data_IF_180736914798
#
_entry.id   IF_180736914798
#
_cell.length_a   1.000
_cell.length_b   1.000
_cell.length_c   1.000
_cell.angle_alpha   90.00
_cell.angle_beta   90.00
_cell.angle_gamma   90.00
#
_symmetry.space_group_name_H-M   'P 1'
#
loop_
_entity.id
_entity.type
_entity.pdbx_description
1 polymer ?
#
# COMPACT_ATOMS: atom_id res chain seq x y z
N UNK A 1 4.36 36.49 9.34
CA UNK A 1 6.45 37.00 10.00
C UNK A 1 6.89 35.95 10.36
N UNK A 2 6.10 34.62 11.09
CA UNK A 2 7.05 34.27 11.82
C UNK A 2 7.65 32.83 11.04
N UNK A 3 7.27 32.64 9.81
CA UNK A 3 7.19 32.03 8.78
C UNK A 3 9.48 32.08 8.04
N UNK A 4 9.84 33.01 8.27
CA UNK A 4 11.04 34.00 8.41
C UNK A 4 12.25 33.26 9.17
N UNK A 5 11.31 33.49 10.61
CA UNK A 5 12.19 32.37 11.86
C UNK A 5 12.62 31.04 12.06
N UNK A 6 11.55 30.14 11.32
CA UNK A 6 11.45 29.28 11.32
C UNK A 6 12.90 28.41 10.11
N UNK A 7 12.34 29.06 9.42
CA UNK A 7 13.46 28.74 7.86
C UNK A 7 14.87 28.21 8.36
N UNK A 8 15.40 29.21 9.03
CA UNK A 8 16.86 28.96 9.30
C UNK A 8 17.64 28.09 9.84
N UNK A 9 16.59 27.84 10.99
CA UNK A 9 16.71 26.64 12.00
C UNK A 9 15.87 25.33 11.30
N UNK A 10 15.30 25.13 10.33
CA UNK A 10 15.35 24.09 9.78
C UNK A 10 16.37 23.48 8.71
N UNK A 11 16.58 24.96 8.03
CA UNK A 11 17.66 24.25 7.43
C UNK A 11 19.02 23.62 7.64
N UNK A 12 19.29 24.28 8.96
CA UNK A 12 20.33 23.64 9.86
C UNK A 12 20.24 22.38 10.09
N UNK A 13 19.21 22.14 10.40
CA UNK A 13 18.65 20.16 11.43
C UNK A 13 18.73 19.65 10.18
N UNK A 14 18.30 19.87 9.08
CA UNK A 14 18.63 18.70 7.67
C UNK A 14 19.73 18.52 7.29
N UNK A 15 20.52 20.15 7.01
CA UNK A 15 22.04 20.09 6.55
C UNK A 15 22.86 19.39 7.89
N UNK A 16 22.34 18.78 8.88
CA UNK A 16 23.30 18.35 9.97
C UNK A 16 23.21 16.77 9.59
N UNK A 17 22.49 16.14 8.83
CA UNK A 17 22.08 15.05 8.76
C UNK A 17 23.38 13.94 7.61
N UNK A 18 24.00 14.72 7.37
CA UNK A 18 25.12 14.29 6.35
C UNK A 18 25.45 15.26 4.80
N UNK A 19 26.33 14.67 4.45
CA UNK A 19 26.45 16.07 3.05
C UNK A 19 27.73 14.66 1.94
N UNK A 20 27.40 15.38 0.61
CA UNK A 20 27.94 14.73 -0.34
C UNK A 20 29.62 15.22 -0.33
N UNK A 21 30.49 14.02 -0.42
CA UNK A 21 31.69 14.29 -0.14
C UNK A 21 32.27 13.57 -1.55
N UNK A 22 32.51 15.19 -2.46
CA UNK A 22 32.25 14.25 -4.71
C UNK A 22 31.00 13.68 -4.14
N UNK A 23 30.72 12.67 -5.29
CA UNK A 23 30.10 11.38 -5.38
C UNK A 23 29.71 10.39 -4.18
N UNK A 24 30.12 10.56 -2.86
CA UNK A 24 29.64 9.49 -2.05
C UNK A 24 29.08 10.85 -1.00
N UNK A 25 27.70 10.22 -0.60
CA UNK A 25 27.20 11.18 0.69
C UNK A 25 27.50 10.27 1.97
N UNK A 26 28.17 11.21 2.75
CA UNK A 26 28.86 11.00 3.96
C UNK A 26 27.57 11.10 5.26
N UNK A 27 27.18 10.19 5.99
CA UNK A 27 26.24 10.18 6.82
C UNK A 27 26.91 10.29 8.50
N UNK A 28 26.37 11.57 8.46
CA UNK A 28 26.44 12.42 10.26
C UNK A 28 26.60 10.88 11.15
N UNK A 29 27.52 10.91 12.17
CA UNK A 29 27.57 9.74 12.74
C UNK A 29 26.40 10.36 14.41
N UNK A 30 25.24 11.79 14.46
CA UNK A 30 24.40 12.03 14.90
C UNK A 30 23.28 12.06 14.25
N UNK A 31 23.26 11.23 12.87
CA UNK A 31 22.37 11.10 12.04
C UNK A 31 21.02 10.80 12.91
N UNK A 32 21.02 9.69 13.48
CA UNK A 32 19.57 9.41 14.42
C UNK A 32 19.18 9.61 15.32
N UNK A 33 20.29 10.70 16.26
CA UNK A 33 19.37 11.79 17.24
C UNK A 33 19.11 12.64 16.39
N UNK A 34 19.07 13.23 15.16
CA UNK A 34 18.68 14.27 14.89
C UNK A 34 17.26 14.10 13.62
N UNK A 35 17.24 12.84 13.64
CA UNK A 35 15.93 12.47 12.67
C UNK A 35 14.84 12.03 13.76
N UNK A 36 15.48 11.42 15.40
CA UNK A 36 14.61 11.35 16.24
C UNK A 36 14.25 12.69 16.32
N UNK A 37 14.77 13.81 16.51
CA UNK A 37 14.25 14.96 16.38
C UNK A 37 13.05 15.76 15.84
N UNK A 38 13.30 15.46 14.21
CA UNK A 38 12.78 15.73 12.96
C UNK A 38 11.63 14.75 13.22
N UNK A 39 11.36 13.81 13.74
CA UNK A 39 10.11 12.45 13.82
C UNK A 39 9.40 12.91 15.16
N UNK A 40 10.07 13.90 15.98
CA UNK A 40 8.94 13.99 17.24
C UNK A 40 8.57 15.31 16.58
N UNK A 41 8.94 16.16 15.71
CA UNK A 41 8.75 17.46 15.40
C UNK A 41 7.08 17.41 14.48
N UNK A 42 7.97 16.44 13.62
CA UNK A 42 6.40 16.09 12.62
C UNK A 42 5.25 15.16 13.57
N UNK A 43 5.98 14.50 14.65
CA UNK A 43 4.43 13.29 15.41
C UNK A 43 3.55 14.65 16.03
N UNK A 44 4.37 15.62 16.85
CA UNK A 44 3.73 16.61 17.38
C UNK A 44 3.44 17.95 16.96
N UNK A 45 3.23 18.12 15.83
CA UNK A 45 2.90 19.44 15.06
C UNK A 45 1.89 20.09 14.85
N UNK A 46 1.89 21.34 14.79
CA UNK A 46 0.39 21.93 14.86
C UNK A 46 -0.35 21.44 13.77
N UNK A 47 -1.21 20.25 14.60
CA UNK A 47 -2.38 19.63 13.34
C UNK A 47 -3.63 20.75 12.53
N UNK A 48 -3.19 21.62 13.00
CA UNK A 48 -4.22 22.55 12.07
C UNK A 48 -3.69 23.58 11.18
N UNK A 49 -2.32 24.05 10.74
CA UNK A 49 -1.45 24.71 10.23
C UNK A 49 -0.23 23.08 9.25
N UNK A 50 0.16 22.50 10.31
CA UNK A 50 0.96 21.60 9.35
C UNK A 50 2.46 22.14 9.53
N UNK A 51 2.61 23.03 10.09
CA UNK A 51 3.67 24.01 9.57
C UNK A 51 5.25 23.34 9.18
N UNK A 52 5.17 22.52 10.56
CA UNK A 52 6.53 21.45 10.10
C UNK A 52 6.91 20.84 8.55
N UNK A 53 5.78 20.01 8.66
CA UNK A 53 6.04 19.43 6.88
C UNK A 53 5.61 20.29 5.82
N UNK A 54 5.25 21.59 6.29
CA UNK A 54 4.83 22.50 5.02
C UNK A 54 6.56 22.63 4.46
N UNK A 55 7.05 23.07 5.91
CA UNK A 55 8.71 23.85 5.86
C UNK A 55 9.66 22.48 5.32
N UNK A 56 9.47 21.59 5.90
CA UNK A 56 9.94 20.61 4.97
C UNK A 56 10.01 20.23 2.93
N UNK A 57 9.01 20.09 2.83
CA UNK A 57 8.61 20.81 1.43
C UNK A 57 8.84 21.54 0.72
N UNK A 58 8.81 22.94 1.63
CA UNK A 58 9.53 23.88 1.08
C UNK A 58 10.85 23.96 0.87
N UNK A 59 11.96 23.30 1.55
CA UNK A 59 13.13 23.28 1.75
C UNK A 59 13.52 21.89 1.06
N UNK A 60 12.81 21.19 0.09
CA UNK A 60 12.86 19.97 -1.06
C UNK A 60 13.97 19.16 0.36
N UNK A 61 13.94 19.00 1.54
CA UNK A 61 14.47 18.09 2.54
C UNK A 61 14.41 16.54 2.76
N UNK A 62 13.33 15.91 1.73
CA UNK A 62 13.17 15.22 1.42
C UNK A 62 14.29 14.49 -0.11
N UNK A 63 13.98 15.36 -0.99
CA UNK A 63 15.24 14.58 -1.76
C UNK A 63 16.73 14.55 -1.36
N UNK A 64 17.09 16.24 -0.87
CA UNK A 64 18.34 17.10 -0.78
C UNK A 64 18.86 16.16 0.56
N UNK A 65 18.40 15.33 1.78
CA UNK A 65 18.54 15.00 3.06
C UNK A 65 18.06 12.99 3.42
N UNK A 66 16.55 13.51 2.82
CA UNK A 66 16.00 12.26 3.57
C UNK A 66 16.35 11.05 1.88
N UNK A 67 16.31 10.77 1.04
CA UNK A 67 16.36 10.03 0.42
C UNK A 67 17.86 9.66 0.22
N UNK A 68 18.89 10.89 0.17
CA UNK A 68 20.94 10.17 0.45
C UNK A 68 20.92 9.35 1.59
N UNK A 69 20.17 9.40 2.30
CA UNK A 69 20.41 8.56 3.78
C UNK A 69 20.06 7.86 4.04
N UNK A 70 18.73 7.09 2.88
CA UNK A 70 18.02 5.88 2.53
C UNK A 70 18.99 5.07 1.88
N UNK A 71 19.76 5.43 1.34
CA UNK A 71 20.39 4.91 -0.05
C UNK A 71 21.26 4.78 0.39
N UNK A 72 22.61 5.12 1.32
CA UNK A 72 23.64 5.67 2.39
C UNK A 72 23.86 5.40 3.97
N UNK A 73 22.87 5.00 4.47
CA UNK A 73 23.05 4.67 6.35
C UNK A 73 23.04 3.32 5.62
N UNK A 74 24.20 2.51 6.66
CA UNK A 74 24.26 1.31 6.94
C UNK A 74 23.70 1.24 8.37
N UNK A 75 23.46 1.72 9.08
CA UNK A 75 22.90 1.58 10.15
C UNK A 75 21.51 1.36 10.38
N UNK A 76 20.80 0.52 10.57
CA UNK A 76 19.96 0.14 11.10
C UNK A 76 18.94 0.80 11.70
N UNK A 77 19.39 1.57 12.51
CA UNK A 77 18.68 2.24 13.16
C UNK A 77 17.97 3.92 12.65
N UNK A 78 19.24 4.23 11.84
CA UNK A 78 18.84 5.36 10.97
C UNK A 78 18.02 5.21 9.67
N UNK A 79 17.99 3.75 8.95
CA UNK A 79 17.38 3.71 8.05
C UNK A 79 15.86 3.67 8.73
N UNK A 80 15.30 2.96 9.39
CA UNK A 80 14.33 2.55 10.45
C UNK A 80 13.70 4.32 10.41
N UNK A 81 14.71 5.21 10.78
CA UNK A 81 13.93 6.52 11.94
C UNK A 81 14.04 7.26 10.29
N UNK A 82 14.48 7.14 8.75
CA UNK A 82 14.23 7.61 7.31
C UNK A 82 13.09 6.81 7.03
N UNK A 83 12.76 6.00 7.04
CA UNK A 83 11.63 5.10 6.67
C UNK A 83 10.29 5.89 7.16
N UNK A 84 10.33 5.78 8.59
CA UNK A 84 9.25 6.42 9.21
C UNK A 84 8.62 7.68 9.24
N UNK A 85 9.52 9.05 9.09
CA UNK A 85 9.55 9.70 8.76
C UNK A 85 9.01 9.76 7.45
N UNK A 86 9.60 9.28 6.56
CA UNK A 86 9.00 9.13 5.25
C UNK A 86 7.33 8.58 4.88
N UNK A 87 7.27 7.90 5.71
CA UNK A 87 5.48 7.26 6.21
C UNK A 87 4.86 8.58 6.44
N UNK A 88 5.27 8.54 7.59
CA UNK A 88 4.57 10.53 8.27
C UNK A 88 4.47 11.66 6.94
N UNK A 89 5.40 11.78 6.15
CA UNK A 89 5.95 12.90 5.36
C UNK A 89 4.01 12.46 4.21
N UNK A 90 4.61 11.28 3.69
CA UNK A 90 3.23 10.30 2.53
C UNK A 90 1.83 10.49 2.70
N UNK A 91 1.45 10.41 4.35
CA UNK A 91 0.08 10.58 4.99
C UNK A 91 -0.84 11.26 3.75
N UNK A 92 -2.03 10.35 3.35
CA UNK A 92 -2.61 11.21 2.30
C UNK A 92 -3.41 12.91 3.13
N UNK A 93 -3.67 13.82 2.23
CA UNK A 93 -3.72 15.12 2.79
C UNK A 93 -5.14 14.69 3.41
N UNK A 94 -6.31 14.09 2.58
CA UNK A 94 -7.67 13.51 2.93
C UNK A 94 -7.54 13.09 4.71
N UNK A 95 -5.86 12.40 5.38
CA UNK A 95 -5.99 12.03 6.34
C UNK A 95 -5.42 13.00 7.63
N UNK A 96 -5.07 14.28 6.80
CA UNK A 96 -4.90 15.56 7.55
C UNK A 96 -5.41 16.08 8.00
N UNK A 97 -6.59 16.35 6.78
CA UNK A 97 -7.90 18.02 7.64
C UNK A 97 -9.00 16.85 6.51
N UNK A 98 -9.83 17.65 7.73
CA UNK A 98 -11.01 17.60 5.79
C UNK A 98 -10.88 18.91 5.39
N UNK A 99 -11.17 18.06 4.12
CA UNK A 99 -10.85 18.67 3.11
C UNK A 99 -11.81 19.68 2.28
N UNK A 100 -12.96 19.39 2.44
CA UNK A 100 -13.74 20.38 2.26
C UNK A 100 -14.08 21.81 2.91
N UNK A 101 -13.54 21.58 4.37
CA UNK A 101 -13.60 22.52 5.17
C UNK A 101 -12.45 23.34 4.65
N UNK A 102 -11.26 22.59 4.53
CA UNK A 102 -10.26 23.57 3.84
C UNK A 102 -9.81 24.52 2.28
N UNK A 103 -10.84 23.51 1.34
CA UNK A 103 -11.28 24.36 0.22
C UNK A 103 -12.26 25.87 0.73
N UNK A 104 -12.66 25.93 1.48
CA UNK A 104 -13.70 26.85 1.75
C UNK A 104 -12.92 28.45 1.98
N UNK A 105 -11.41 28.46 2.34
CA UNK A 105 -10.58 29.33 3.10
C UNK A 105 -9.47 29.25 1.66
N UNK A 106 -8.72 30.87 1.53
CA UNK A 106 -7.29 31.13 0.64
C UNK A 106 -6.76 30.24 1.29
N UNK A 107 -6.19 30.42 2.53
CA UNK A 107 -4.73 29.52 3.58
C UNK A 107 -5.55 28.51 3.29
N UNK A 108 -6.41 27.43 3.59
CA UNK A 108 -6.26 26.45 3.86
C UNK A 108 -6.37 25.75 2.26
N UNK A 109 -6.57 26.38 1.24
CA UNK A 109 -6.34 25.76 -0.49
C UNK A 109 -4.70 25.94 -0.59
N UNK A 110 -4.22 26.81 -0.14
CA UNK A 110 -2.81 27.13 -0.43
C UNK A 110 -1.95 25.88 0.83
N UNK A 111 -2.28 25.39 1.78
CA UNK A 111 -2.37 24.57 2.76
C UNK A 111 -2.22 22.94 2.19
N UNK A 112 -2.96 22.55 1.75
CA UNK A 112 -3.58 21.59 0.49
C UNK A 112 -2.53 21.34 -0.63
N UNK A 113 -2.53 23.06 -1.52
CA UNK A 113 -1.70 22.59 -2.09
C UNK A 113 -0.21 22.59 -2.27
N UNK A 114 0.13 22.97 -1.04
CA UNK A 114 1.67 22.95 -0.57
C UNK A 114 1.86 21.28 0.04
N UNK A 115 1.03 20.73 0.72
CA UNK A 115 1.23 19.59 1.14
C UNK A 115 1.15 18.40 0.32
N UNK A 116 0.35 18.59 -0.90
CA UNK A 116 -0.43 17.70 -2.60
C UNK A 116 1.29 17.98 -3.13
N UNK A 117 2.11 19.46 -3.30
CA UNK A 117 3.00 19.30 -3.94
C UNK A 117 4.28 18.47 -3.43
N UNK A 118 4.37 18.64 -1.69
CA UNK A 118 5.32 17.71 -0.87
C UNK A 118 5.33 16.15 -1.63
N UNK A 119 3.96 15.48 -1.36
CA UNK A 119 3.61 14.29 -2.08
C UNK A 119 3.95 14.35 -3.24
N UNK A 120 3.76 15.10 -4.45
CA UNK A 120 4.23 14.54 -5.81
C UNK A 120 5.46 14.68 -5.70
N UNK A 121 6.74 15.67 -4.72
CA UNK A 121 7.88 15.32 -4.66
C UNK A 121 8.66 14.39 -4.15
N UNK A 122 8.12 13.62 -3.19
CA UNK A 122 8.29 12.62 -2.74
C UNK A 122 7.96 11.38 -3.55
N UNK A 123 6.99 11.01 -4.52
CA UNK A 123 6.86 10.40 -5.55
C UNK A 123 7.82 10.58 -6.50
N UNK A 124 7.99 11.73 -7.37
CA UNK A 124 8.77 11.96 -8.15
C UNK A 124 10.34 11.14 -7.63
N UNK A 125 10.75 11.14 -6.39
CA UNK A 125 12.00 10.82 -5.80
C UNK A 125 12.19 9.48 -5.86
N UNK A 126 10.87 8.62 -5.79
CA UNK A 126 10.90 7.29 -5.45
C UNK A 126 10.67 6.64 -7.32
N UNK A 127 10.99 7.50 -8.38
CA UNK A 127 10.94 7.00 -9.74
C UNK A 127 12.36 6.68 -9.99
N UNK A 128 13.55 6.93 -9.35
CA UNK A 128 15.15 6.55 -9.01
C UNK A 128 15.09 4.94 -8.67
N UNK A 129 15.61 4.00 -9.28
CA UNK A 129 15.58 2.55 -9.21
C UNK A 129 16.16 2.56 -7.81
N UNK A 130 17.47 3.08 -7.31
CA UNK A 130 18.29 3.38 -5.84
C UNK A 130 17.38 3.38 -4.70
N UNK A 131 16.55 4.58 -5.03
CA UNK A 131 15.73 4.49 -3.61
C UNK A 131 14.60 3.80 -3.51
N UNK A 132 14.01 2.68 -4.67
CA UNK A 132 13.30 1.74 -4.13
C UNK A 132 13.97 0.71 -4.00
N UNK A 133 15.15 0.20 -4.92
CA UNK A 133 15.94 -0.86 -4.33
C UNK A 133 16.47 -1.03 -2.92
N UNK A 134 16.54 0.46 -1.90
CA UNK A 134 17.40 0.47 -0.52
C UNK A 134 15.61 -0.10 0.25
N UNK A 135 14.48 0.46 -0.30
CA UNK A 135 13.91 -0.25 0.62
C UNK A 135 13.49 -1.66 0.27
N UNK A 136 13.45 -2.22 -0.90
CA UNK A 136 13.19 -3.59 -1.15
C UNK A 136 14.86 -4.31 -0.12
N UNK A 137 15.85 -3.88 -0.78
CA UNK A 137 16.90 -4.60 0.00
C UNK A 137 16.74 -4.42 1.41
N UNK A 138 16.39 -3.41 2.11
CA UNK A 138 15.92 -3.38 3.86
C UNK A 138 15.24 -4.58 4.26
N UNK A 139 13.96 -4.83 3.90
CA UNK A 139 13.16 -5.65 3.98
C UNK A 139 13.91 -6.94 3.58
N UNK A 140 14.74 -7.36 2.60
CA UNK A 140 15.73 -8.43 2.43
C UNK A 140 16.58 -8.73 3.86
N UNK A 141 17.38 -7.51 3.87
CA UNK A 141 18.27 -7.71 5.25
C UNK A 141 17.47 -7.99 6.20
N UNK A 142 16.75 -7.34 6.65
CA UNK A 142 15.34 -7.92 8.12
C UNK A 142 15.50 -9.30 8.09
N UNK A 143 14.84 -10.28 6.56
CA UNK A 143 14.42 -11.13 6.98
C UNK A 143 15.70 -12.07 6.92
N UNK A 144 16.75 -12.01 6.57
CA UNK A 144 18.08 -12.67 6.59
C UNK A 144 18.59 -13.09 7.71
N UNK A 145 18.50 -11.50 8.86
CA UNK A 145 18.82 -11.32 10.29
C UNK A 145 18.62 -12.33 11.22
N UNK A 146 17.83 -12.67 11.17
CA UNK A 146 17.49 -14.06 12.09
C UNK A 146 16.22 -14.92 11.62
N UNK A 147 16.16 -16.24 12.12
CA UNK A 147 15.50 -17.12 11.77
C UNK A 147 13.66 -16.99 12.31
N UNK A 148 13.54 -16.27 13.49
CA UNK A 148 12.48 -16.01 13.84
C UNK A 148 12.04 -14.41 14.34
N UNK A 149 11.43 -13.76 12.99
CA UNK A 149 10.86 -11.90 13.52
C UNK A 149 10.34 -11.93 14.56
N UNK A 150 11.05 -10.79 15.22
CA UNK A 150 10.71 -10.24 16.78
C UNK A 150 9.35 -8.81 15.75
N UNK A 151 8.53 -8.77 16.66
CA UNK A 151 7.73 -7.70 16.80
C UNK A 151 7.84 -6.60 16.14
N UNK A 152 9.30 -5.87 16.49
CA UNK A 152 9.44 -5.01 16.27
C UNK A 152 10.53 -5.04 14.60
N UNK A 153 10.38 -6.11 14.08
CA UNK A 153 11.44 -6.23 12.63
C UNK A 153 10.08 -6.47 11.94
N UNK A 154 8.70 -7.33 12.53
CA UNK A 154 7.79 -7.13 11.76
C UNK A 154 7.49 -5.46 11.43
N UNK A 155 7.13 -4.72 12.52
CA UNK A 155 6.98 -2.95 12.06
C UNK A 155 7.89 -2.74 11.33
N UNK A 156 9.58 -2.46 11.17
CA UNK A 156 9.91 -2.10 10.05
C UNK A 156 9.67 -3.02 8.87
N UNK A 157 9.45 -3.85 8.73
CA UNK A 157 9.04 -4.72 7.38
C UNK A 157 7.67 -3.86 7.10
N UNK A 158 6.53 -3.78 7.77
CA UNK A 158 5.50 -3.07 7.66
C UNK A 158 5.49 -1.48 7.04
N UNK A 159 6.37 -0.88 8.24
CA UNK A 159 6.67 0.50 7.46
C UNK A 159 6.93 0.75 6.08
N UNK A 160 7.79 -0.55 5.70
CA UNK A 160 8.71 -0.43 4.14
C UNK A 160 7.32 -0.67 2.99
N UNK A 161 6.82 -1.55 3.29
CA UNK A 161 5.42 -2.07 2.75
C UNK A 161 4.21 -0.50 2.63
N UNK A 162 4.50 -0.08 3.53
CA UNK A 162 3.03 1.22 3.90
C UNK A 162 4.04 2.56 3.01
N UNK A 163 5.14 2.68 3.28
CA UNK A 163 6.02 3.34 2.34
C UNK A 163 5.80 3.31 1.09
N UNK A 164 6.01 2.42 0.57
CA UNK A 164 5.69 2.10 -0.78
C UNK A 164 4.37 1.84 -1.35
N UNK A 165 3.36 1.44 -0.64
CA UNK A 165 2.00 1.53 -0.72
C UNK A 165 1.52 3.07 -0.75
N UNK A 166 2.09 4.16 0.34
CA UNK A 166 1.13 5.20 0.22
C UNK A 166 2.17 6.11 -1.26
N UNK A 167 3.49 5.74 -1.60
CA UNK A 167 4.20 6.72 -2.69
C UNK A 167 3.18 5.66 -3.95
N UNK A 168 2.53 4.88 -4.32
CA UNK A 168 1.72 4.35 -4.99
C UNK A 168 0.65 4.91 -5.48
N UNK A 169 0.36 5.36 -4.17
CA UNK A 169 -1.34 5.98 -3.72
C UNK A 169 -1.49 7.24 -3.98
N UNK A 170 -0.25 8.07 -4.10
CA UNK A 170 -0.29 9.32 -4.61
C UNK A 170 -0.42 9.94 -5.84
N UNK A 171 -1.80 10.76 -6.32
CA UNK A 171 -2.36 11.35 -7.20
C UNK A 171 -0.79 11.88 -8.79
N UNK A 172 -1.09 11.72 -9.83
CA UNK A 172 0.05 12.10 -10.96
C UNK A 172 -0.54 13.48 -11.66
N UNK A 173 -1.98 13.61 -11.44
CA UNK A 173 -3.13 14.54 -12.53
C UNK A 173 -2.84 15.88 -11.82
N UNK A 174 -2.14 16.06 -10.68
CA UNK A 174 -2.31 17.39 -10.08
C UNK A 174 -1.28 18.65 -10.79
N UNK A 175 -0.24 18.38 -11.42
CA UNK A 175 0.63 19.09 -12.02
C UNK A 175 0.93 18.85 -13.72
N UNK A 176 -0.11 18.23 -14.79
CA UNK A 176 0.17 18.08 -15.99
C UNK A 176 -0.07 19.41 -16.65
N UNK A 177 0.09 19.62 -16.85
CA UNK A 177 0.64 20.46 -18.32
C UNK A 177 0.88 19.66 -19.49
N UNK A 178 -0.27 19.94 -20.66
CA UNK A 178 -0.45 19.36 -21.69
C UNK A 178 0.45 18.75 -22.65
N UNK A 179 1.62 18.36 -22.05
CA UNK A 179 3.15 17.57 -22.55
C UNK A 179 2.83 16.33 -23.11
N UNK A 180 2.18 15.85 -24.42
CA UNK A 180 2.15 14.21 -24.59
C UNK A 180 3.62 13.24 -24.14
N UNK A 181 3.29 12.18 -24.29
CA UNK A 181 4.29 10.99 -24.28
C UNK A 181 5.16 10.89 -23.26
N UNK A 182 4.83 11.08 -21.57
CA UNK A 182 6.16 10.56 -20.80
C UNK A 182 5.58 9.68 -20.05
N UNK A 183 6.34 8.70 -19.90
CA UNK A 183 5.88 7.71 -18.86
C UNK A 183 5.29 8.04 -17.61
N UNK A 184 4.28 7.50 -17.35
CA UNK A 184 4.02 7.83 -15.64
C UNK A 184 4.86 7.81 -14.77
N UNK A 185 4.98 8.23 -13.47
CA UNK A 185 5.81 7.99 -12.65
C UNK A 185 5.21 6.54 -11.74
N UNK A 186 4.34 6.16 -11.84
CA UNK A 186 3.43 4.97 -11.25
C UNK A 186 4.14 3.80 -12.14
N UNK A 187 4.18 3.99 -13.47
CA UNK A 187 5.18 2.53 -14.35
C UNK A 187 6.00 2.79 -13.82
N UNK A 188 6.93 3.96 -14.14
CA UNK A 188 8.06 3.60 -13.72
C UNK A 188 8.66 3.16 -12.60
N UNK A 189 7.66 3.42 -11.29
CA UNK A 189 7.83 2.78 -9.75
C UNK A 189 7.55 1.27 -10.10
N UNK A 190 6.63 1.25 -10.45
CA UNK A 190 6.44 -0.42 -10.78
C UNK A 190 7.84 -1.05 -11.38
N UNK A 191 7.99 -0.84 -12.29
CA UNK A 191 8.92 -1.47 -13.11
C UNK A 191 10.15 -1.45 -12.59
N UNK A 192 10.38 -0.38 -11.80
CA UNK A 192 11.69 -0.74 -10.90
C UNK A 192 11.53 -2.27 -9.86
N UNK A 193 9.92 -1.93 -9.25
CA UNK A 193 10.26 -2.57 -8.31
C UNK A 193 9.84 -4.79 -8.86
N UNK A 194 9.33 -4.39 -9.77
CA UNK A 194 9.63 -5.87 -10.45
C UNK A 194 10.70 -5.86 -11.05
N UNK A 195 11.42 -5.35 -11.28
CA UNK A 195 13.13 -5.18 -11.93
C UNK A 195 13.97 -6.51 -10.65
N UNK A 196 13.52 -5.63 -8.92
CA UNK A 196 13.78 -5.77 -7.94
C UNK A 196 13.13 -7.08 -7.24
N UNK A 197 12.64 -7.90 -7.84
CA UNK A 197 11.84 -8.91 -7.23
C UNK A 197 10.66 -8.52 -6.54
N UNK A 198 10.14 -7.30 -5.96
CA UNK A 198 9.13 -6.64 -5.35
C UNK A 198 8.23 -8.34 -5.05
N UNK A 199 7.69 -8.81 -6.34
CA UNK A 199 6.38 -9.93 -6.62
C UNK A 199 7.01 -11.03 -5.78
N UNK A 200 8.34 -11.75 -5.26
CA UNK A 200 8.92 -12.97 -4.88
C UNK A 200 9.01 -12.50 -3.38
N UNK A 201 9.36 -11.39 -3.12
CA UNK A 201 9.28 -10.72 -2.01
C UNK A 201 7.99 -10.85 -0.79
N UNK A 202 6.81 -10.18 -1.49
CA UNK A 202 5.51 -10.41 -1.51
C UNK A 202 5.23 -11.38 -0.65
N UNK A 203 5.40 -12.84 -2.29
CA UNK A 203 4.81 -13.72 -2.05
C UNK A 203 5.26 -14.60 -0.92
N UNK A 204 6.96 -14.24 -0.68
CA UNK A 204 7.38 -15.36 0.39
C UNK A 204 6.80 -14.43 2.03
N UNK A 205 6.89 -13.28 1.86
CA UNK A 205 6.11 -12.56 3.39
C UNK A 205 4.82 -12.92 3.69
N UNK A 206 3.74 -13.17 2.52
CA UNK A 206 2.70 -14.23 2.87
C UNK A 206 2.62 -15.49 3.01
N UNK A 207 4.22 -16.33 3.40
CA UNK A 207 4.32 -17.68 3.79
C UNK A 207 4.44 -17.49 5.30
N UNK A 208 4.93 -16.26 5.69
CA UNK A 208 5.56 -16.03 7.17
C UNK A 208 4.38 -16.07 8.10
N UNK A 209 4.85 -16.85 9.53
CA UNK A 209 3.29 -17.06 10.43
C UNK A 209 3.18 -15.17 10.95
N UNK A 210 4.49 -14.28 10.68
CA UNK A 210 3.96 -13.25 11.06
C UNK A 210 2.82 -12.70 9.89
N UNK A 211 2.65 -13.08 8.95
CA UNK A 211 1.96 -11.98 8.22
C UNK A 211 0.84 -11.07 8.04
N UNK A 212 0.21 -11.64 9.70
CA UNK A 212 -0.97 -10.99 10.26
C UNK A 212 -0.19 -9.20 10.47
N UNK A 213 1.03 -9.14 10.67
CA UNK A 213 1.17 -7.58 11.19
C UNK A 213 1.66 -6.88 9.86
N UNK A 214 1.60 -7.47 8.46
CA UNK A 214 1.42 -6.65 7.11
C UNK A 214 1.10 -6.71 6.16
N UNK A 215 -0.67 -7.89 6.44
CA UNK A 215 -1.03 -8.33 5.47
C UNK A 215 -2.25 -7.38 5.13
N UNK A 216 -2.34 -6.47 5.77
CA UNK A 216 -3.45 -5.34 5.62
C UNK A 216 -2.77 -3.98 4.49
N UNK A 217 -1.40 -4.09 4.95
CA UNK A 217 -0.38 -3.10 3.84
C UNK A 217 -0.55 -3.79 2.38
N UNK A 218 -0.18 -5.04 3.22
CA UNK A 218 0.39 -5.99 1.74
C UNK A 218 -0.59 -5.85 0.36
N UNK A 219 -2.09 -5.74 0.79
CA UNK A 219 -2.95 -6.04 0.17
C UNK A 219 -3.21 -4.50 -0.57
N UNK A 220 -3.28 -3.17 0.44
CA UNK A 220 -3.40 -2.36 0.33
C UNK A 220 -2.25 -2.00 -1.20
N UNK A 221 -0.70 -2.45 -1.30
CA UNK A 221 0.06 -2.33 -2.04
C UNK A 221 -0.22 -2.83 -3.25
N UNK A 222 -0.76 -4.33 -3.31
CA UNK A 222 -1.21 -5.16 -4.38
C UNK A 222 -2.37 -4.17 -5.25
N UNK A 223 -3.07 -4.00 -4.50
CA UNK A 223 -4.22 -2.91 -5.19
C UNK A 223 -3.89 -1.55 -5.67
N UNK A 224 -2.36 -1.08 -5.42
CA UNK A 224 -2.16 0.23 -6.31
C UNK A 224 -0.84 -0.66 -7.35
N UNK A 225 -0.61 -1.64 -7.13
CA UNK A 225 0.05 -2.46 -8.38
C UNK A 225 -0.48 -2.52 -9.43
N UNK A 226 -1.74 -3.47 -9.13
CA UNK A 226 -2.65 -3.20 -10.14
C UNK A 226 -3.33 -2.42 -10.96
N UNK A 227 -3.36 -1.20 -10.21
CA UNK A 227 -4.50 -0.42 -10.32
C UNK A 227 -3.89 -0.04 -11.79
N UNK A 228 -4.89 0.42 -12.64
CA UNK A 228 -4.67 0.44 -13.75
C UNK A 228 -3.69 -0.33 -14.66
N UNK A 229 -3.53 -1.24 -14.53
CA UNK A 229 -2.75 -2.16 -15.03
C UNK A 229 -4.13 -2.55 -15.37
N UNK A 230 -3.67 -3.25 -17.02
CA UNK A 230 -4.53 -4.02 -18.05
C UNK A 230 -3.81 -5.61 -17.99
N UNK A 231 -3.55 -5.76 -16.73
CA UNK A 231 -2.78 -7.42 -16.32
C UNK A 231 -4.16 -8.08 -16.70
N UNK A 232 -4.40 -9.37 -17.27
CA UNK A 232 -5.14 -10.68 -16.62
C UNK A 232 -5.55 -10.46 -15.83
N UNK A 233 -6.93 -10.01 -15.07
CA UNK A 233 -7.46 -9.31 -13.80
C UNK A 233 -8.11 -10.86 -13.23
N UNK A 234 -8.05 -11.75 -14.18
CA UNK A 234 -8.57 -13.25 -13.96
C UNK A 234 -7.35 -13.98 -13.18
N UNK A 235 -6.34 -13.85 -13.05
CA UNK A 235 -5.04 -14.26 -12.72
C UNK A 235 -5.26 -13.29 -10.69
N UNK A 236 -4.50 -12.48 -10.87
CA UNK A 236 -4.90 -11.91 -9.47
C UNK A 236 -6.26 -11.78 -8.60
N UNK A 237 -7.45 -11.91 -9.24
CA UNK A 237 -8.36 -12.55 -8.70
C UNK A 237 -8.59 -14.06 -8.52
N UNK A 238 -7.81 -15.01 -9.03
CA UNK A 238 -7.65 -16.06 -8.23
C UNK A 238 -6.72 -16.16 -6.94
N UNK A 239 -5.92 -15.72 -7.34
CA UNK A 239 -5.26 -15.45 -5.21
C UNK A 239 -6.19 -15.03 -4.55
N UNK A 240 -6.67 -13.58 -5.36
CA UNK A 240 -7.97 -13.10 -3.89
C UNK A 240 -9.02 -14.39 -3.62
N UNK A 241 -9.38 -15.40 -4.75
CA UNK A 241 -9.97 -16.45 -4.48
C UNK A 241 -9.47 -17.55 -3.69
N UNK A 242 -8.36 -17.73 -3.67
CA UNK A 242 -7.55 -18.52 -2.73
C UNK A 242 -7.90 -18.06 -1.30
N UNK A 243 -7.59 -16.57 -0.94
CA UNK A 243 -7.63 -16.19 0.35
C UNK A 243 -9.23 -16.07 1.14
N UNK A 244 -10.30 -15.93 -0.17
CA UNK A 244 -11.86 -16.29 0.37
C UNK A 244 -11.85 -17.40 0.88
N UNK A 245 -11.31 -18.48 0.28
CA UNK A 245 -11.15 -20.35 0.44
C UNK A 245 -11.33 -20.49 1.71
N UNK A 246 -10.83 -19.67 2.76
CA UNK A 246 -10.49 -19.51 3.80
C UNK A 246 -11.25 -18.63 5.15
N UNK A 247 -12.26 -18.29 4.79
CA UNK A 247 -13.05 -17.32 5.19
C UNK A 247 -13.39 -17.31 6.96
N UNK A 248 -13.78 -18.41 7.24
CA UNK A 248 -14.11 -18.87 8.50
C UNK A 248 -13.10 -18.32 9.50
N UNK A 249 -11.78 -18.86 8.88
CA UNK A 249 -10.33 -18.53 9.93
C UNK A 249 -10.04 -17.22 9.56
N UNK A 250 -9.98 -16.50 8.36
CA UNK A 250 -9.47 -14.82 8.22
C UNK A 250 -10.58 -14.43 9.55
N UNK A 251 -9.54 -13.42 9.44
CA UNK A 251 -10.45 -12.31 10.73
C UNK A 251 -11.17 -11.23 9.81
N UNK A 252 -12.37 -10.44 10.61
CA UNK A 252 -13.08 -10.22 9.54
C UNK A 252 -13.02 -8.91 8.73
N UNK A 253 -11.77 -8.03 9.36
CA UNK A 253 -10.98 -6.87 8.25
C UNK A 253 -10.59 -7.44 7.10
N UNK A 254 -10.31 -8.90 7.27
CA UNK A 254 -9.27 -9.43 6.08
C UNK A 254 -9.91 -9.60 5.31
N UNK A 255 -11.48 -10.58 5.53
CA UNK A 255 -12.46 -10.68 4.73
C UNK A 255 -13.27 -9.30 3.89
N UNK A 256 -13.41 -8.23 4.84
CA UNK A 256 -13.87 -7.26 4.20
C UNK A 256 -13.07 -6.72 3.00
N UNK A 257 -11.39 -6.72 3.23
CA UNK A 257 -10.52 -6.01 2.26
C UNK A 257 -10.61 -7.20 1.01
N UNK A 258 -10.64 -8.27 0.73
CA UNK A 258 -11.21 -9.28 0.23
C UNK A 258 -11.94 -9.32 -0.33
N UNK A 259 -13.47 -8.60 0.17
CA UNK A 259 -14.56 -8.49 -1.05
C UNK A 259 -14.37 -7.10 -1.74
N UNK A 260 -13.77 -5.75 -0.40
CA UNK A 260 -13.87 -4.84 -1.38
C UNK A 260 -12.77 -5.20 -2.87
N UNK A 261 -12.00 -5.69 -2.35
CA UNK A 261 -11.09 -5.81 -4.12
C UNK A 261 -12.11 -6.40 -5.28
N UNK A 262 -12.81 -7.53 -4.85
CA UNK A 262 -13.61 -8.22 -5.62
C UNK A 262 -14.56 -7.47 -6.18
N UNK A 263 -15.23 -6.58 -5.17
CA UNK A 263 -16.28 -5.99 -5.55
C UNK A 263 -15.70 -4.35 -6.65
N UNK A 264 -14.68 -3.36 -6.27
CA UNK A 264 -13.88 -2.94 -7.32
C UNK A 264 -13.62 -3.15 -8.26
N UNK A 265 -13.18 -4.71 -8.33
CA UNK A 265 -12.99 -5.09 -9.80
C UNK A 265 -14.58 -6.01 -10.35
N UNK A 266 -15.31 -6.36 -9.85
CA UNK A 266 -16.32 -6.88 -10.57
C UNK A 266 -17.04 -5.62 -10.48
N UNK A 267 -17.42 -5.03 -9.83
CA UNK A 267 -18.49 -3.94 -10.19
C UNK A 267 -17.98 -2.72 -10.48
N UNK A 268 -17.14 -1.98 -9.94
CA UNK A 268 -16.92 -0.77 -10.09
C UNK A 268 -16.00 -0.48 -11.43
N UNK A 269 -15.44 -1.72 -11.91
CA UNK A 269 -14.28 -1.65 -13.40
C UNK A 269 -15.09 -1.88 -13.99
N UNK A 270 -15.90 -2.93 -13.96
CA UNK A 270 -17.13 -3.86 -15.06
C UNK A 270 -16.45 -5.20 -15.29
N UNK A 271 -15.73 -5.92 -14.67
CA UNK A 271 -14.91 -6.83 -14.83
C UNK A 271 -15.29 -8.09 -14.01
N UNK A 272 -16.87 -8.50 -14.31
CA UNK A 272 -17.36 -9.30 -13.68
C UNK A 272 -17.52 -10.59 -13.98
N UNK A 273 -16.59 -10.69 -15.14
CA UNK A 273 -16.17 -12.14 -15.77
C UNK A 273 -15.02 -12.71 -14.95
N UNK A 274 -14.21 -11.93 -14.05
CA UNK A 274 -13.19 -12.29 -13.33
C UNK A 274 -13.66 -13.27 -11.87
N UNK A 275 -14.88 -12.94 -11.38
CA UNK A 275 -15.23 -13.49 -10.19
C UNK A 275 -16.07 -14.63 -10.13
N UNK A 276 -16.15 -15.52 -12.10
CA UNK A 276 -16.90 -16.25 -11.97
C UNK A 276 -15.99 -17.83 -12.20
N UNK A 277 -15.08 -17.67 -11.61
CA UNK A 277 -13.66 -18.47 -11.62
C UNK A 277 -14.04 -19.79 -10.36
N UNK A 278 -14.50 -20.54 -10.25
CA UNK A 278 -14.66 -22.08 -10.15
C UNK A 278 -14.68 -21.47 -8.37
N UNK A 279 -13.19 -21.43 -8.02
CA UNK A 279 -13.08 -21.27 -6.61
C UNK A 279 -14.11 -19.91 -5.81
N UNK A 280 -13.91 -19.00 -6.55
CA UNK A 280 -14.91 -17.69 -6.14
C UNK A 280 -16.03 -18.10 -6.07
N UNK A 281 -16.83 -18.66 -6.97
CA UNK A 281 -17.90 -19.38 -6.54
C UNK A 281 -18.61 -19.89 -6.00
N UNK A 282 -17.53 -21.17 -5.92
CA UNK A 282 -17.85 -22.23 -4.73
C UNK A 282 -17.69 -21.57 -3.44
N UNK A 283 -16.92 -21.32 -3.21
CA UNK A 283 -16.77 -19.62 -1.83
C UNK A 283 -17.74 -18.99 -1.55
N UNK A 284 -18.36 -18.29 -2.62
CA UNK A 284 -19.61 -17.57 -2.53
C UNK A 284 -20.42 -18.18 -1.74
N UNK A 285 -21.01 -19.39 -2.28
CA UNK A 285 -22.00 -20.61 -2.09
C UNK A 285 -22.17 -20.92 -1.10
N UNK A 286 -20.50 -21.30 -0.42
CA UNK A 286 -20.54 -21.48 1.13
C UNK A 286 -20.51 -20.64 1.96
N UNK A 287 -20.34 -19.04 1.72
CA UNK A 287 -20.80 -18.11 2.63
C UNK A 287 -22.08 -17.66 2.77
N UNK A 288 -22.76 -17.90 1.39
CA UNK A 288 -24.23 -17.82 1.31
C UNK A 288 -24.94 -18.98 1.95
N UNK A 289 -24.18 -19.88 1.95
CA UNK A 289 -24.94 -21.20 2.91
C UNK A 289 -24.83 -21.39 4.29
N UNK A 290 -23.79 -20.25 4.81
CA UNK A 290 -23.41 -20.29 6.36
C UNK A 290 -24.25 -19.36 6.68
N UNK A 291 -24.67 -17.85 6.05
CA UNK A 291 -25.68 -17.08 6.36
C UNK A 291 -27.40 -17.54 6.38
N UNK A 292 -27.72 -18.38 5.95
CA UNK A 292 -29.04 -18.94 5.46
C UNK A 292 -28.84 -20.23 6.73
N UNK A 293 -27.73 -20.96 7.67
CA UNK A 293 -28.28 -21.99 8.56
C UNK A 293 -28.11 -21.18 9.83
N UNK A 294 -28.32 -20.39 10.13
CA UNK A 294 -28.95 -19.21 11.15
C UNK A 294 -30.26 -18.91 11.17
N UNK A 295 -31.14 -19.74 9.96
CA UNK A 295 -32.21 -18.88 9.89
C UNK A 295 -33.58 -19.57 10.77
N UNK A 296 -33.28 -21.13 10.95
CA UNK A 296 -34.33 -21.45 11.64
C UNK A 296 -34.30 -21.59 13.42
N UNK A 297 -35.29 -21.03 13.74
CA UNK A 297 -35.67 -20.75 15.12
C UNK A 297 -35.03 -19.37 16.44
N UNK A 298 -36.64 -18.36 16.16
CA UNK A 298 -36.74 -17.64 17.12
C UNK A 298 -36.13 -16.41 16.85
N UNK A 299 -36.60 -15.35 16.25
CA UNK A 299 -37.13 -13.87 16.66
C UNK A 299 -36.98 -13.32 18.34
N UNK A 300 -35.69 -13.25 18.32
CA UNK A 300 -35.34 -12.46 19.95
C UNK A 300 -33.94 -11.70 19.51
N UNK A 301 -33.76 -11.23 18.72
CA UNK A 301 -32.41 -10.44 18.54
C UNK A 301 -32.08 -9.65 17.53
N UNK A 302 -32.86 -9.36 16.59
CA UNK A 302 -33.57 -8.28 15.67
C UNK A 302 -33.83 -6.78 16.36
N UNK A 303 -34.40 -6.70 17.29
CA UNK A 303 -34.49 -5.52 17.88
C UNK A 303 -33.96 -4.57 19.11
N UNK A 304 -32.38 -4.74 19.34
CA UNK A 304 -31.25 -4.73 20.31
C UNK A 304 -30.25 -4.59 19.38
N UNK A 305 -29.98 -4.93 18.46
CA UNK A 305 -28.99 -4.78 17.15
C UNK A 305 -28.81 -3.29 16.63
N UNK A 306 -30.59 -3.14 16.38
CA UNK A 306 -30.59 -1.61 15.24
C UNK A 306 -30.68 -0.56 15.65
N UNK A 307 -30.46 0.20 17.29
CA UNK A 307 -30.57 1.45 17.70
C UNK A 307 -29.41 1.84 18.28
N UNK A 308 -28.56 1.05 18.88
CA UNK A 308 -26.71 2.57 19.23
C UNK A 308 -25.98 1.46 17.84
N UNK A 309 -25.81 0.75 17.20
CA UNK A 309 -25.23 0.96 16.09
C UNK A 309 -25.15 1.24 14.82
N UNK A 310 -25.35 3.01 14.75
CA UNK A 310 -25.51 3.78 13.86
C UNK A 310 -24.30 4.91 14.11
N UNK A 311 -23.11 4.68 14.19
CA UNK A 311 -22.33 5.89 13.78
C UNK A 311 -21.34 5.56 12.43
N UNK A 312 -21.68 5.01 11.60
CA UNK A 312 -21.17 5.89 10.66
C UNK A 312 -19.94 4.91 9.19
N UNK A 313 -19.45 4.11 9.60
CA UNK A 313 -18.76 3.10 9.01
C UNK A 313 -19.28 1.77 8.91
N UNK A 314 -20.04 0.94 9.35
CA UNK A 314 -19.93 -0.37 9.62
C UNK A 314 -21.07 -0.80 8.99
N UNK A 315 -22.48 0.29 8.22
CA UNK A 315 -23.79 0.03 7.48
C UNK A 315 -23.37 -0.11 6.14
N UNK A 316 -22.77 0.54 5.07
CA UNK A 316 -22.11 0.31 3.83
C UNK A 316 -21.30 -0.48 3.43
N UNK A 317 -20.36 -1.51 4.33
CA UNK A 317 -19.68 -2.50 4.01
C UNK A 317 -20.30 -4.47 3.86
N UNK A 318 -21.17 -4.20 5.12
CA UNK A 318 -22.37 -5.52 5.53
C UNK A 318 -23.42 -5.70 4.14
N UNK A 319 -24.00 -4.58 3.93
CA UNK A 319 -24.89 -4.35 2.98
C UNK A 319 -24.71 -4.71 1.40
N UNK A 320 -23.13 -4.39 0.71
CA UNK A 320 -22.89 -4.20 -0.25
C UNK A 320 -22.18 -6.20 -0.62
N UNK A 321 -21.70 -6.48 0.14
CA UNK A 321 -21.65 -7.68 -0.24
C UNK A 321 -22.91 -8.99 -0.70
N UNK A 322 -23.54 -8.83 0.26
CA UNK A 322 -24.77 -9.71 -0.12
C UNK A 322 -25.33 -9.28 -1.48
N UNK A 323 -25.16 -7.82 -1.85
CA UNK A 323 -25.88 -7.80 -3.26
C UNK A 323 -24.63 -8.14 -4.35
N UNK A 324 -23.27 -8.01 -4.09
CA UNK A 324 -22.35 -8.45 -4.73
C UNK A 324 -22.27 -9.91 -4.81
N UNK A 325 -22.53 -10.82 -4.02
CA UNK A 325 -22.93 -12.05 -4.55
C UNK A 325 -24.13 -12.57 -5.27
N UNK A 326 -25.07 -11.85 -4.71
CA UNK A 326 -26.25 -12.55 -5.50
C UNK A 326 -26.26 -11.94 -6.98
N UNK A 327 -25.87 -10.40 -6.79
CA UNK A 327 -25.55 -9.81 -8.35
C UNK A 327 -24.46 -10.99 -9.37
N UNK A 328 -23.69 -11.63 -8.37
CA UNK A 328 -22.64 -12.07 -9.43
C UNK A 328 -23.09 -13.98 -9.43
N UNK A 329 -24.04 -14.19 -8.58
CA UNK A 329 -24.43 -15.98 -9.31
C UNK A 329 -25.76 -15.72 -10.00
N UNK A 330 -26.80 -14.75 -9.66
CA UNK A 330 -27.46 -14.30 -11.11
C UNK A 330 -27.04 -14.05 -12.33
N UNK A 331 -25.86 -13.14 -12.45
CA UNK A 331 -25.30 -12.50 -13.43
C UNK A 331 -24.28 -14.12 -14.42
N UNK A 332 -24.13 -14.98 -13.74
CA UNK A 332 -23.82 -16.40 -13.60
C UNK A 332 -24.52 -17.16 -14.25
N UNK A 333 -25.88 -17.19 -13.83
CA UNK A 333 -27.08 -18.41 -13.91
C UNK A 333 -27.16 -17.67 -15.59
N UNK A 334 -27.67 -16.26 -15.71
CA UNK A 334 -27.73 -15.63 -16.72
C UNK A 334 -27.18 -15.45 -17.74
N UNK A 335 -25.58 -16.00 -17.77
CA UNK A 335 -24.80 -15.84 -18.82
C UNK A 335 -24.40 -16.67 -19.91
N UNK A 336 -24.94 -17.23 -21.08
CA UNK A 336 -24.59 -18.30 -21.62
C UNK A 336 -23.78 -18.76 -21.70
N UNK A 337 -23.03 -20.22 -21.92
CA UNK A 337 -21.83 -20.53 -21.49
C UNK A 337 -20.99 -19.90 -22.83
N UNK A 338 -19.70 -19.42 -22.86
CA UNK A 338 -19.11 -19.17 -23.75
C UNK A 338 -17.99 -20.30 -23.42
N UNK A 339 -17.54 -20.47 -24.48
CA UNK A 339 -16.58 -21.67 -24.72
C UNK A 339 -15.57 -21.72 -23.57
N UNK A 340 -14.91 -22.59 -22.67
CA UNK A 340 -14.54 -22.97 -21.96
C UNK A 340 -12.98 -22.06 -21.95
N UNK A 341 -13.11 -21.19 -21.03
CA UNK A 341 -11.52 -19.91 -20.63
C UNK A 341 -10.46 -21.51 -20.39
N UNK A 342 -9.33 -22.05 -21.10
CA UNK A 342 -8.25 -23.03 -20.80
C UNK A 342 -7.86 -22.21 -19.53
N UNK A 343 -7.95 -22.67 -18.78
CA UNK A 343 -7.07 -22.23 -17.15
C UNK A 343 -5.78 -22.82 -17.65
N UNK A 344 -4.60 -21.85 -17.33
CA UNK A 344 -3.26 -22.70 -17.41
C UNK A 344 -2.89 -23.71 -16.28
N UNK A 345 -2.97 -25.31 -16.70
CA UNK A 345 -3.32 -25.77 -15.61
C UNK A 345 -1.48 -26.10 -15.01
N UNK A 346 -0.69 -25.26 -14.88
CA UNK A 346 0.43 -25.61 -13.95
C UNK A 346 0.44 -26.29 -12.86
N UNK A 347 0.60 -27.52 -12.89
CA UNK A 347 0.81 -27.77 -11.85
C UNK A 347 2.33 -27.25 -11.11
N UNK A 348 2.22 -27.36 -9.56
CA UNK A 348 3.56 -26.83 -8.87
C UNK A 348 4.58 -27.54 -8.94
N UNK A 349 4.28 -28.84 -9.60
CA UNK A 349 5.45 -29.75 -9.84
C UNK A 349 6.14 -30.02 -11.22
N UNK A 350 5.71 -28.93 -11.60
CA UNK A 350 6.27 -29.19 -13.40
C UNK A 350 7.61 -27.66 -13.63
N UNK A 351 7.24 -27.09 -12.61
CA UNK A 351 8.32 -25.86 -12.88
C UNK A 351 9.67 -26.68 -11.86
N UNK A 352 9.93 -27.59 -11.95
CA UNK A 352 11.19 -27.91 -10.65
C UNK A 352 11.92 -29.20 -11.98
N UNK A 353 11.11 -29.32 -13.26
CA UNK A 353 11.51 -30.43 -13.86
C UNK A 353 12.58 -29.53 -14.97
N UNK A 354 11.97 -28.59 -15.44
CA UNK A 354 12.26 -27.57 -16.99
C UNK A 354 13.98 -27.15 -16.01
N UNK A 355 14.11 -26.96 -14.82
CA UNK A 355 15.31 -25.95 -14.38
C UNK A 355 16.45 -27.42 -13.98
N UNK A 356 16.34 -28.77 -14.34
CA UNK A 356 17.43 -29.81 -14.08
C UNK A 356 17.67 -30.60 -15.59
N UNK A 357 17.16 -29.84 -16.61
CA UNK A 357 17.73 -30.41 -18.20
C UNK A 357 18.27 -29.55 -18.58
N UNK A 358 18.64 -28.07 -18.43
CA UNK A 358 19.50 -27.68 -19.43
C UNK A 358 20.95 -27.78 -18.85
N UNK A 359 21.85 -28.80 -17.41
CA UNK A 359 22.66 -28.66 -17.37
C UNK A 359 23.39 -30.69 -17.84
N UNK A 360 23.00 -31.10 -18.92
CA UNK A 360 23.48 -32.55 -19.60
C UNK A 360 23.29 -32.16 -20.89
N UNK A 361 24.02 -31.57 -21.88
CA UNK A 361 24.37 -32.12 -23.13
C UNK A 361 24.86 -30.45 -24.01
N UNK A 362 26.44 -30.87 -24.10
CA UNK A 362 27.62 -30.36 -24.55
C UNK A 362 27.55 -28.55 -24.22
#
# INVERSE_FOLDING_TARGET
MDYLLVTPQLHSVFSSLGSFEGDTYVVSPNAFAILEEINYKLTYEDQTLRTFRRAIGFGQNVRSDLIPLLENAKDDAVLESVIRILVNLTVPVECLFSVDVMYRTEVGRHTIFELNKLLYNCKEAFTDPKVTKSVVEYIKHILESESKLSPQKCDRINNCLLLLRNILHIPETMLQSNSGHQVSMQNTILWNLFIQSIDKLMLYLMTCPQRSNWGVTMVQLIALIYKDQHIPTLEVMHYYGILLEDFNNNGEFVNDCIFTMMHHIGGDLGHTGVLFQPIILKTYSRIWEADYGLCDVSLTLTKHARITFLTFTFYFLLQDWSDLIEYVIHKFMNTPPKSPLTLPTTSLTEMTKEHNQEHTLW
#
